data_IF_382119759674
#
_entry.id   IF_382119759674
#
_cell.length_a   1.000
_cell.length_b   1.000
_cell.length_c   1.000
_cell.angle_alpha   90.00
_cell.angle_beta   90.00
_cell.angle_gamma   90.00
#
_symmetry.space_group_name_H-M   'P 1'
#
loop_
_entity.id
_entity.type
_entity.pdbx_description
1 polymer ?
#
# COMPACT_ATOMS: atom_id res chain seq x y z
N UNK A 1 7.51 -11.40 9.87
CA UNK A 1 6.90 -11.30 8.43
C UNK A 1 5.29 -11.63 9.28
N UNK A 2 4.15 -10.13 8.31
CA UNK A 2 3.13 -9.71 9.25
C UNK A 2 2.39 -10.86 8.74
N UNK A 3 2.14 -11.84 8.03
CA UNK A 3 1.49 -12.46 7.76
C UNK A 3 1.71 -14.16 8.33
N UNK A 4 2.69 -14.62 9.13
CA UNK A 4 3.36 -15.76 9.23
C UNK A 4 2.98 -16.26 10.83
N UNK A 5 2.18 -17.37 10.51
CA UNK A 5 2.13 -17.97 12.38
C UNK A 5 3.12 -17.49 13.13
N UNK A 6 3.40 -17.54 14.05
CA UNK A 6 4.28 -17.47 15.07
C UNK A 6 4.22 -18.33 16.16
N UNK A 7 5.48 -19.60 16.33
CA UNK A 7 5.65 -20.94 16.98
C UNK A 7 4.78 -21.00 18.08
N UNK A 8 3.78 -21.67 17.58
CA UNK A 8 2.85 -22.33 18.74
C UNK A 8 2.09 -23.47 17.77
N UNK A 9 2.66 -24.33 17.79
CA UNK A 9 1.87 -25.50 17.37
C UNK A 9 0.63 -26.19 17.19
N UNK A 10 0.08 -25.63 18.94
CA UNK A 10 -1.36 -25.43 18.74
C UNK A 10 -2.53 -24.77 18.52
N UNK A 11 -1.80 -23.90 18.09
CA UNK A 11 -3.23 -23.34 17.85
C UNK A 11 -3.30 -23.18 15.94
N UNK A 12 -4.78 -23.22 15.76
CA UNK A 12 -5.27 -23.16 14.56
C UNK A 12 -5.70 -22.07 13.86
N UNK A 13 -4.22 -21.55 13.27
CA UNK A 13 -4.32 -19.94 12.75
C UNK A 13 -4.53 -20.25 11.02
N UNK A 14 -4.90 -19.02 10.54
CA UNK A 14 -4.87 -18.64 8.57
C UNK A 14 -4.47 -17.28 8.85
N UNK A 15 -3.58 -16.85 8.42
CA UNK A 15 -3.10 -15.11 7.76
C UNK A 15 -4.33 -14.77 6.91
N UNK A 16 -4.82 -13.45 7.13
CA UNK A 16 -5.80 -12.92 6.49
C UNK A 16 -5.65 -11.33 6.36
N UNK A 17 -5.99 -10.82 5.37
CA UNK A 17 -5.80 -9.25 4.89
C UNK A 17 -7.12 -8.54 3.86
N UNK A 18 -8.01 -8.09 5.20
CA UNK A 18 -8.86 -7.36 4.02
C UNK A 18 -8.32 -5.98 2.76
N UNK A 19 -8.31 -6.27 1.58
CA UNK A 19 -7.88 -5.18 1.41
C UNK A 19 -9.10 -3.99 0.59
N UNK A 20 -9.39 -3.68 1.97
CA UNK A 20 -10.78 -2.59 2.55
C UNK A 20 -10.27 -1.57 3.43
N UNK A 21 -10.17 -0.28 3.44
CA UNK A 21 -10.16 0.48 4.22
C UNK A 21 -10.35 2.08 3.84
N UNK A 22 -10.57 2.88 4.37
CA UNK A 22 -10.32 4.31 4.06
C UNK A 22 -8.83 5.18 5.23
N UNK A 23 -8.95 6.29 4.78
CA UNK A 23 -7.87 7.22 5.34
C UNK A 23 -8.40 7.40 7.17
N UNK A 24 -9.14 7.07 7.31
CA UNK A 24 -10.24 7.35 8.52
C UNK A 24 -10.00 5.64 9.17
N UNK A 25 -9.97 6.65 10.67
CA UNK A 25 -9.95 5.49 11.55
C UNK A 25 -10.34 5.38 12.66
N UNK A 26 -10.18 4.08 13.45
CA UNK A 26 -11.23 3.74 14.84
C UNK A 26 -12.37 3.46 14.37
N UNK A 27 -13.30 3.32 16.10
CA UNK A 27 -14.32 2.97 15.60
C UNK A 27 -15.49 3.35 15.00
N UNK A 28 -15.56 4.81 15.41
CA UNK A 28 -16.50 5.80 14.51
C UNK A 28 -16.43 5.47 13.03
N UNK A 29 -15.35 5.11 12.54
CA UNK A 29 -15.07 5.07 11.06
C UNK A 29 -15.57 3.51 10.05
N UNK A 30 -16.22 2.74 11.47
CA UNK A 30 -16.75 1.55 10.43
C UNK A 30 -17.81 1.66 9.99
N UNK A 31 -18.15 1.00 9.10
CA UNK A 31 -19.09 1.03 7.73
C UNK A 31 -19.50 -0.30 7.82
N UNK A 32 -21.08 -0.18 7.85
CA UNK A 32 -21.59 -2.01 7.43
C UNK A 32 -21.22 -2.67 6.56
N UNK A 33 -21.03 -2.03 4.73
CA UNK A 33 -20.64 -2.59 3.80
C UNK A 33 -19.13 -2.61 3.47
N UNK A 34 -18.28 -1.73 4.52
CA UNK A 34 -17.02 -1.71 4.09
C UNK A 34 -16.13 -3.22 3.25
N UNK A 35 -16.76 -4.08 3.59
CA UNK A 35 -16.09 -5.78 2.69
C UNK A 35 -16.55 -6.14 1.61
N UNK A 36 -17.99 -5.15 1.45
CA UNK A 36 -18.43 -5.83 0.16
C UNK A 36 -17.74 -5.84 -1.29
N UNK A 37 -17.82 -6.52 -2.68
CA UNK A 37 -17.18 -6.55 -3.55
C UNK A 37 -15.80 -6.15 -3.19
N UNK A 38 -14.84 -5.90 -1.92
CA UNK A 38 -13.54 -5.95 -1.60
C UNK A 38 -12.57 -7.35 -1.87
N UNK A 39 -11.97 -7.35 -2.23
CA UNK A 39 -10.72 -8.66 -2.15
C UNK A 39 -10.55 -8.67 -0.55
N UNK A 40 -10.61 -10.33 -0.30
CA UNK A 40 -9.44 -10.56 0.90
C UNK A 40 -8.53 -11.26 0.67
N UNK A 41 -7.82 -11.58 1.16
CA UNK A 41 -6.69 -12.56 0.71
C UNK A 41 -6.11 -13.09 1.82
N UNK A 42 -5.94 -14.57 2.09
CA UNK A 42 -5.77 -15.77 2.95
C UNK A 42 -4.67 -15.50 2.90
N UNK A 43 -3.57 -16.33 3.48
CA UNK A 43 -1.90 -16.56 3.62
C UNK A 43 -2.19 -18.49 4.08
N UNK A 44 -2.58 -19.17 3.52
CA UNK A 44 -2.38 -20.74 3.97
C UNK A 44 -1.00 -21.06 3.70
N UNK A 45 -0.65 -21.79 4.89
CA UNK A 45 0.57 -22.28 4.64
C UNK A 45 0.57 -23.69 4.65
N UNK A 46 1.81 -24.95 4.37
CA UNK A 46 1.56 -26.41 4.05
C UNK A 46 1.11 -26.37 5.38
N UNK A 47 1.27 -26.32 6.26
CA UNK A 47 0.79 -26.70 7.46
C UNK A 47 -0.54 -26.06 7.92
N UNK A 48 -1.17 -25.34 7.57
CA UNK A 48 -2.53 -24.30 7.87
C UNK A 48 -3.56 -25.65 7.71
N UNK A 49 -3.94 -25.73 8.68
CA UNK A 49 -5.18 -27.06 9.10
C UNK A 49 -6.58 -26.47 7.76
N UNK A 50 -6.69 -26.98 6.64
CA UNK A 50 -7.90 -27.30 5.77
C UNK A 50 -9.38 -26.50 6.15
N UNK A 51 -9.65 -27.31 7.59
CA UNK A 51 -11.07 -26.83 7.84
C UNK A 51 -10.90 -25.05 8.68
N UNK A 52 -9.83 -24.63 8.76
CA UNK A 52 -9.57 -23.21 9.61
C UNK A 52 -9.62 -22.15 8.43
N UNK A 53 -8.73 -22.64 6.86
CA UNK A 53 -8.82 -21.99 5.74
C UNK A 53 -10.47 -21.55 5.47
N UNK A 54 -10.76 -23.16 5.29
CA UNK A 54 -12.75 -23.08 5.00
C UNK A 54 -13.64 -21.97 5.65
N UNK A 55 -13.24 -22.07 7.19
CA UNK A 55 -14.42 -21.54 8.00
C UNK A 55 -14.08 -20.07 7.91
N UNK A 56 -12.46 -19.40 7.50
CA UNK A 56 -12.25 -18.26 7.52
C UNK A 56 -12.93 -17.61 6.17
N UNK A 57 -12.69 -18.28 5.12
CA UNK A 57 -13.32 -18.16 3.53
C UNK A 57 -14.73 -18.02 3.68
N UNK A 58 -15.33 -18.57 4.32
CA UNK A 58 -16.93 -19.08 3.98
C UNK A 58 -17.35 -17.63 5.28
N UNK A 59 -17.03 -16.99 6.57
CA UNK A 59 -16.68 -15.97 6.97
C UNK A 59 -16.82 -14.48 6.43
N UNK A 60 -15.58 -14.67 5.53
CA UNK A 60 -15.03 -12.92 4.49
C UNK A 60 -16.09 -13.68 3.48
N UNK A 61 -16.72 -14.60 2.76
CA UNK A 61 -18.12 -14.37 1.54
C UNK A 61 -18.90 -14.29 1.87
N UNK A 62 -19.34 -14.54 3.34
CA UNK A 62 -20.61 -13.95 4.16
C UNK A 62 -20.97 -12.75 4.17
N UNK A 63 -19.83 -11.78 4.24
CA UNK A 63 -19.07 -10.20 4.43
C UNK A 63 -19.65 -9.67 3.13
N UNK A 64 -19.61 -10.42 2.02
CA UNK A 64 -19.15 -9.99 0.19
C UNK A 64 -18.07 -10.04 0.01
N UNK A 65 -16.99 -10.32 0.86
CA UNK A 65 -15.85 -10.20 0.07
C UNK A 65 -15.37 -11.47 -1.22
N UNK A 66 -14.86 -10.76 -2.24
CA UNK A 66 -13.98 -11.87 -2.92
C UNK A 66 -12.67 -12.36 -2.02
N UNK A 67 -13.20 -13.54 -1.82
CA UNK A 67 -11.49 -14.37 -1.06
C UNK A 67 -10.44 -15.40 -1.90
N UNK A 68 -9.34 -14.61 -1.86
CA UNK A 68 -8.35 -15.20 -3.06
C UNK A 68 -6.50 -15.66 -2.14
N UNK A 69 -6.42 -16.57 -2.54
CA UNK A 69 -5.12 -16.92 -1.40
C UNK A 69 -3.80 -16.58 -2.17
N UNK A 70 -3.06 -16.48 -1.47
CA UNK A 70 -1.49 -16.05 -1.52
C UNK A 70 -0.74 -16.52 -0.47
N UNK A 71 0.97 -16.85 -1.39
CA UNK A 71 1.82 -17.21 0.19
C UNK A 71 1.90 -15.73 0.91
N UNK A 72 2.17 -15.60 2.11
CA UNK A 72 2.76 -14.30 2.69
C UNK A 72 3.77 -14.03 2.48
N UNK A 73 5.44 -14.54 1.75
CA UNK A 73 5.73 -13.99 1.31
C UNK A 73 5.63 -13.43 0.16
N UNK A 74 5.06 -13.80 -0.66
CA UNK A 74 4.55 -13.10 -2.28
C UNK A 74 3.41 -11.84 -1.69
N UNK A 75 2.70 -12.05 -0.39
CA UNK A 75 1.78 -10.97 -0.28
C UNK A 75 2.62 -9.77 0.83
N UNK A 76 3.85 -9.92 1.22
CA UNK A 76 4.38 -8.71 2.01
C UNK A 76 5.09 -7.70 0.58
N UNK A 77 5.78 -8.99 -0.11
CA UNK A 77 6.37 -8.41 -1.42
C UNK A 77 5.94 -7.36 -2.10
N UNK A 78 4.54 -7.88 -2.77
CA UNK A 78 3.66 -7.57 -3.31
C UNK A 78 3.07 -6.14 -2.96
N UNK A 79 2.24 -6.26 -1.52
CA UNK A 79 1.75 -4.88 -0.69
C UNK A 79 3.16 -3.98 -0.49
N UNK A 80 4.51 -4.08 -0.09
CA UNK A 80 5.24 -3.24 0.23
C UNK A 80 5.39 -2.28 -1.27
N UNK A 81 5.27 -2.86 -2.64
CA UNK A 81 5.13 -1.75 -3.47
C UNK A 81 3.71 -1.49 -3.91
N UNK A 82 2.36 -1.97 -4.00
CA UNK A 82 1.14 -1.45 -4.12
C UNK A 82 0.91 -0.49 -3.11
N UNK A 83 0.93 -0.81 -1.84
CA UNK A 83 0.78 -0.37 -0.74
C UNK A 83 1.60 0.54 0.27
N UNK A 84 2.73 -0.18 0.81
CA UNK A 84 3.15 0.57 1.79
C UNK A 84 3.97 2.02 1.36
N UNK A 85 5.14 1.60 0.15
CA UNK A 85 5.86 2.57 -0.51
C UNK A 85 4.62 3.91 -1.16
N UNK A 86 3.25 3.90 -1.66
CA UNK A 86 2.56 4.79 -1.65
C UNK A 86 1.93 5.80 -0.56
N UNK A 87 1.77 4.99 0.79
CA UNK A 87 1.16 5.94 1.89
C UNK A 87 3.12 6.44 2.56
N UNK A 88 3.92 6.01 2.19
CA UNK A 88 5.51 6.60 2.59
C UNK A 88 5.20 7.70 1.65
N UNK A 89 5.47 7.92 0.44
CA UNK A 89 5.72 9.05 0.08
C UNK A 89 4.54 9.87 -0.49
N UNK A 90 3.31 9.55 0.44
CA UNK A 90 2.10 10.64 0.60
C UNK A 90 2.69 11.47 1.75
N UNK A 91 3.13 10.62 3.35
CA UNK A 91 3.49 11.33 4.13
C UNK A 91 4.73 12.19 3.81
N UNK A 92 5.89 12.00 2.91
CA UNK A 92 7.28 12.56 2.68
C UNK A 92 6.48 13.61 2.00
N UNK A 93 5.82 13.35 0.65
CA UNK A 93 5.43 14.83 0.16
C UNK A 93 4.34 15.77 1.02
N UNK A 94 3.52 15.59 1.66
CA UNK A 94 3.08 16.55 2.29
C UNK A 94 3.86 17.19 3.67
N UNK A 95 4.92 16.28 3.96
CA UNK A 95 6.23 16.90 5.16
C UNK A 95 7.32 17.89 4.28
N UNK A 96 7.36 17.45 3.06
CA UNK A 96 8.23 17.93 2.25
C UNK A 96 8.04 19.77 1.82
N UNK A 97 6.61 19.81 1.20
CA UNK A 97 5.43 20.80 1.11
C UNK A 97 5.75 21.59 2.43
N UNK A 98 5.00 21.37 3.32
CA UNK A 98 4.84 21.94 5.07
C UNK A 98 6.40 22.39 5.20
N UNK A 99 7.78 21.93 5.37
CA UNK A 99 8.83 21.99 5.41
C UNK A 99 9.56 23.31 4.82
N UNK A 100 8.67 23.62 3.50
CA UNK A 100 8.91 24.89 2.38
C UNK A 100 9.73 25.80 2.51
N UNK A 101 9.91 27.16 2.25
CA UNK A 101 9.78 28.32 2.47
C UNK A 101 8.46 28.59 2.15
N UNK A 102 7.48 27.75 1.68
CA UNK A 102 6.01 28.47 1.12
C UNK A 102 5.21 27.33 1.84
N UNK A 103 4.97 27.07 3.12
CA UNK A 103 4.19 26.17 3.52
C UNK A 103 2.59 26.12 3.28
N UNK A 104 2.16 27.36 3.80
CA UNK A 104 0.67 28.05 2.72
C UNK A 104 0.00 27.62 2.09
N UNK A 105 1.17 26.79 0.70
CA UNK A 105 1.00 26.70 -0.67
C UNK A 105 0.13 25.04 -0.84
N UNK A 106 0.22 24.53 0.56
CA UNK A 106 -1.31 23.30 0.57
C UNK A 106 -2.20 24.03 0.61
N UNK A 107 -2.71 25.54 0.40
CA UNK A 107 -3.66 25.91 0.66
C UNK A 107 -4.18 26.64 -0.68
N UNK A 108 -3.60 26.59 -1.22
CA UNK A 108 -3.25 26.71 -2.64
C UNK A 108 -3.31 25.31 -3.82
N UNK A 109 -3.63 24.02 -2.95
CA UNK A 109 -3.53 23.22 -3.43
C UNK A 109 -4.66 22.41 -4.34
N UNK A 110 -4.64 21.91 -6.04
CA UNK A 110 -5.65 21.30 -6.14
C UNK A 110 -6.10 20.17 -5.99
N UNK A 111 -6.99 19.48 -6.86
CA UNK A 111 -8.00 18.66 -6.39
C UNK A 111 -6.77 16.87 -6.69
N UNK A 112 -5.51 16.94 -7.61
CA UNK A 112 -4.48 16.32 -7.61
C UNK A 112 -4.08 16.16 -6.83
N UNK A 113 -3.17 16.82 -5.67
CA UNK A 113 -2.76 16.96 -4.25
C UNK A 113 -3.37 16.34 -3.35
N UNK A 114 -4.87 16.65 -3.24
CA UNK A 114 -6.09 16.13 -2.44
C UNK A 114 -5.94 14.65 -2.48
N UNK A 115 -5.85 14.44 -3.86
CA UNK A 115 -6.28 12.86 -4.03
C UNK A 115 -4.93 11.54 -3.77
N UNK A 116 -3.94 12.66 -4.71
CA UNK A 116 -2.57 12.04 -3.82
C UNK A 116 -2.36 11.51 -2.59
N UNK A 117 -2.76 12.59 -1.80
CA UNK A 117 -1.85 12.45 -0.84
C UNK A 117 -3.03 12.67 0.83
N UNK A 118 -4.44 12.04 0.20
CA UNK A 118 -5.57 11.66 1.37
C UNK A 118 -4.95 10.77 1.80
N UNK A 119 -4.45 9.45 1.74
CA UNK A 119 -3.66 8.61 2.62
C UNK A 119 -3.04 8.62 3.27
N UNK A 120 -1.91 9.81 3.70
CA UNK A 120 -1.30 10.23 4.78
C UNK A 120 -2.26 10.79 5.82
N UNK A 121 -3.70 10.98 5.92
CA UNK A 121 -4.29 11.24 6.76
C UNK A 121 -4.50 10.20 7.46
N UNK A 122 -4.47 8.59 7.39
CA UNK A 122 -3.95 7.65 8.29
C UNK A 122 -3.32 7.60 9.48
N UNK A 123 -3.91 6.78 10.29
CA UNK A 123 -3.01 6.72 11.71
C UNK A 123 -0.97 6.61 11.83
N UNK A 124 -0.55 7.24 11.77
CA UNK A 124 0.69 7.46 12.40
C UNK A 124 1.03 5.90 12.90
N UNK A 125 0.57 5.59 13.82
CA UNK A 125 1.11 4.32 14.80
C UNK A 125 0.71 3.08 13.60
N UNK A 126 -0.01 2.92 13.42
CA UNK A 126 -0.66 1.83 12.68
C UNK A 126 0.58 1.18 11.23
N UNK A 127 0.17 2.60 10.81
CA UNK A 127 1.99 2.89 9.59
C UNK A 127 3.11 2.65 10.07
N UNK A 128 3.26 3.27 11.21
CA UNK A 128 4.66 2.55 11.75
C UNK A 128 5.02 1.32 11.70
N UNK A 129 4.20 0.90 12.17
CA UNK A 129 4.10 -0.87 12.49
C UNK A 129 4.30 -1.26 11.23
N UNK A 130 3.30 -1.19 10.30
CA UNK A 130 3.41 -1.42 8.95
C UNK A 130 4.89 -1.62 8.45
N UNK A 131 5.57 -0.44 8.38
CA UNK A 131 6.98 0.04 7.67
C UNK A 131 7.84 -0.41 8.49
N UNK A 132 8.00 -0.69 9.47
CA UNK A 132 9.07 -1.20 10.37
C UNK A 132 8.82 -2.79 10.64
N UNK A 133 7.97 -4.01 10.09
CA UNK A 133 7.68 -5.53 10.24
C UNK A 133 7.60 -5.84 8.82
N UNK A 134 7.42 -4.99 7.92
CA UNK A 134 7.63 -5.05 6.24
C UNK A 134 8.71 -4.45 6.10
N UNK A 135 9.82 -3.89 6.84
CA UNK A 135 11.29 -2.68 6.36
C UNK A 135 11.77 -4.13 5.06
N UNK A 136 12.09 -4.73 5.17
CA UNK A 136 12.89 -5.65 4.06
C UNK A 136 12.81 -5.52 3.03
N UNK A 137 11.17 -5.78 3.04
CA UNK A 137 10.70 -5.72 1.58
C UNK A 137 10.53 -4.71 1.29
N UNK A 138 10.20 -3.02 2.13
CA UNK A 138 9.60 -1.83 1.24
C UNK A 138 10.76 -1.06 1.29
N UNK A 139 12.38 -1.05 1.72
CA UNK A 139 13.66 -0.50 1.55
C UNK A 139 13.97 -0.67 0.42
N UNK A 140 13.91 -1.76 -0.34
CA UNK A 140 14.62 -1.76 -1.93
C UNK A 140 13.01 -0.77 -2.92
N UNK A 141 11.75 -1.42 -2.34
CA UNK A 141 11.19 -0.22 -3.11
C UNK A 141 11.31 1.18 -2.26
N UNK A 142 11.87 1.62 -1.95
CA UNK A 142 12.11 2.95 -1.46
C UNK A 142 13.57 3.52 -2.30
N UNK A 143 14.55 2.62 -2.44
CA UNK A 143 15.81 2.77 -3.43
C UNK A 143 15.73 3.13 -4.82
N UNK A 144 14.38 1.86 -5.46
CA UNK A 144 13.85 2.15 -6.71
C UNK A 144 13.41 3.42 -6.74
N UNK A 145 12.38 3.86 -6.44
CA UNK A 145 12.02 5.17 -6.37
C UNK A 145 12.71 6.31 -6.73
N UNK A 146 13.82 6.10 -5.33
CA UNK A 146 14.69 7.29 -5.37
C UNK A 146 15.71 7.36 -6.89
N UNK A 147 15.70 5.86 -7.27
CA UNK A 147 16.52 6.29 -8.56
C UNK A 147 15.64 7.02 -10.08
N UNK A 148 14.33 6.68 -9.54
CA UNK A 148 13.32 7.02 -10.51
C UNK A 148 13.51 8.41 -10.59
N UNK A 149 13.43 9.20 -9.41
CA UNK A 149 13.23 10.69 -9.20
C UNK A 149 14.42 11.11 -9.40
N UNK A 150 15.71 10.67 -9.05
CA UNK A 150 17.23 11.18 -9.95
C UNK A 150 17.09 10.82 -10.67
N UNK A 151 16.82 9.91 -11.71
CA UNK A 151 16.43 9.86 -13.41
C UNK A 151 15.80 11.45 -13.52
N UNK A 152 15.24 11.84 -13.42
CA UNK A 152 13.86 12.84 -13.36
C UNK A 152 14.89 13.87 -13.16
N UNK A 153 15.29 14.33 -12.16
CA UNK A 153 15.93 15.38 -11.28
C UNK A 153 17.36 15.61 -12.61
N UNK A 154 18.01 14.32 -13.29
CA UNK A 154 18.71 15.01 -14.05
C UNK A 154 18.89 15.67 -15.35
N UNK A 155 17.55 14.88 -15.78
CA UNK A 155 17.00 15.19 -16.77
C UNK A 155 16.30 16.62 -17.04
N UNK A 156 15.98 17.56 -15.66
CA UNK A 156 15.53 18.22 -15.06
C UNK A 156 16.64 19.53 -15.43
N UNK A 157 17.48 18.99 -14.45
CA UNK A 157 19.00 19.88 -14.42
C UNK A 157 19.79 19.80 -15.72
N UNK A 158 19.83 19.07 -16.53
CA UNK A 158 20.36 19.25 -17.41
C UNK A 158 19.49 19.65 -19.37
N UNK A 159 18.13 20.27 -18.33
CA UNK A 159 17.38 20.55 -19.29
C UNK A 159 17.04 19.73 -20.83
N UNK A 160 17.42 18.59 -20.00
CA UNK A 160 17.32 17.76 -21.30
C UNK A 160 15.16 17.18 -21.57
N UNK A 161 14.95 17.61 -22.75
CA UNK A 161 13.23 17.49 -22.64
C UNK A 161 12.84 16.32 -23.21
N UNK A 162 14.10 15.91 -24.23
CA UNK A 162 13.54 14.54 -24.72
C UNK A 162 13.78 13.44 -23.86
N UNK A 163 14.90 13.02 -22.87
CA UNK A 163 14.94 12.53 -21.70
C UNK A 163 13.76 12.52 -20.96
N UNK A 164 13.65 13.78 -20.48
CA UNK A 164 12.11 14.10 -19.46
C UNK A 164 10.82 13.47 -20.56
N UNK A 165 10.52 13.77 -21.45
CA UNK A 165 9.37 13.07 -22.56
C UNK A 165 9.50 11.38 -22.51
N UNK A 166 10.74 10.98 -22.69
CA UNK A 166 10.87 9.19 -22.56
C UNK A 166 10.47 9.09 -20.53
N UNK A 167 10.99 9.18 -20.05
CA UNK A 167 10.97 8.85 -18.51
C UNK A 167 9.51 9.07 -18.26
N UNK A 168 8.73 9.85 -18.45
CA UNK A 168 7.08 10.86 -18.40
C UNK A 168 6.49 9.21 -19.28
N UNK A 169 6.69 9.21 -20.53
CA UNK A 169 5.47 8.44 -21.10
C UNK A 169 5.88 7.22 -20.74
N UNK A 170 7.29 6.43 -20.39
CA UNK A 170 7.08 5.00 -19.66
C UNK A 170 6.27 5.23 -18.50
N UNK A 171 6.22 6.03 -17.42
CA UNK A 171 5.36 5.97 -16.62
C UNK A 171 3.99 5.90 -16.85
N UNK A 172 3.07 6.99 -17.95
CA UNK A 172 1.62 6.84 -18.18
C UNK A 172 1.54 5.46 -18.90
N UNK A 173 2.79 4.89 -19.91
CA UNK A 173 2.22 3.86 -20.71
C UNK A 173 2.22 2.65 -19.19
N UNK A 174 2.65 2.27 -18.42
CA UNK A 174 2.56 1.31 -17.56
C UNK A 174 1.36 1.83 -16.77
N UNK A 175 1.14 3.12 -16.67
CA UNK A 175 -0.28 3.15 -15.57
C UNK A 175 -1.91 2.96 -16.62
N UNK A 176 -1.51 3.47 -17.55
CA UNK A 176 -2.70 3.18 -18.67
C UNK A 176 -2.85 1.84 -19.13
N UNK A 177 -1.86 0.92 -19.11
CA UNK A 177 -2.18 -0.74 -19.45
C UNK A 177 -2.91 -1.31 -18.32
N UNK A 178 -2.43 -0.29 -16.62
CA UNK A 178 -3.45 -0.78 -15.46
C UNK A 178 -4.71 -0.31 -15.37
N UNK A 179 -5.00 0.45 -16.02
CA UNK A 179 -6.42 1.13 -15.98
C UNK A 179 -7.10 0.45 -16.97
N UNK A 180 -6.94 -0.53 -17.85
CA UNK A 180 -7.36 -1.47 -18.85
C UNK A 180 -7.49 -2.75 -18.56
#
# INVERSE_FOLDING_TARGET
KIMSAPEYAEIRFVGGHPIAGSEHFGPNAAHENLFSGKRFILTPSQNTDPDVIRRVRELWESLGAIVSEMDAEIHDKMFASVSHLPHLLAYASIQAIANSETPDALGHSGAGLKDFSRIASSSPEMWTDIFLENSMNLLPRINTFKDVLAALEDAINNKDKEKLIELLARAKTERDRWMT
#
